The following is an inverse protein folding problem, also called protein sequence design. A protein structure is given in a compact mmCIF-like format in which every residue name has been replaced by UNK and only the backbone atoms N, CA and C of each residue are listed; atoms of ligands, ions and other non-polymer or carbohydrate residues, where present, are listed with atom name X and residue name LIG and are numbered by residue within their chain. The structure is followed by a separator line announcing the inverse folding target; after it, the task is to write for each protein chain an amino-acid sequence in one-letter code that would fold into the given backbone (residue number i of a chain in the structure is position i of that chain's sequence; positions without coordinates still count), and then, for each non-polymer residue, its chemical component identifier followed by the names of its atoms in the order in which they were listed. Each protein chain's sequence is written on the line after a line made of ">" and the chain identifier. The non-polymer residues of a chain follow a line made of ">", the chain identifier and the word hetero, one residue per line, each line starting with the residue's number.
data_IF_647066671061
#
_entry.id   IF_647066671061
#
_cell.length_a   1.000
_cell.length_b   1.000
_cell.length_c   1.000
_cell.angle_alpha   90.00
_cell.angle_beta   90.00
_cell.angle_gamma   90.00
#
_symmetry.space_group_name_H-M   'P 1'
#
loop_
_entity.id
_entity.type
_entity.pdbx_description
1 polymer ?
#
# COMPACT_ATOMS: atom_id res chain seq x y z
N UNK A 1 -24.34 -7.37 -26.43
CA UNK A 1 -25.47 -6.97 -25.79
C UNK A 1 -25.04 -7.12 -24.54
N UNK A 2 -24.49 -8.49 -23.57
CA UNK A 2 -24.28 -8.91 -22.28
C UNK A 2 -22.31 -8.72 -21.70
N UNK A 3 -21.95 -8.09 -22.84
CA UNK A 3 -20.47 -7.80 -22.66
C UNK A 3 -20.77 -6.07 -22.05
N UNK A 4 -21.52 -5.28 -23.21
CA UNK A 4 -21.68 -3.92 -22.53
C UNK A 4 -22.02 -3.71 -20.56
N UNK A 5 -23.05 -4.43 -20.35
CA UNK A 5 -23.33 -4.97 -19.45
C UNK A 5 -23.07 -4.98 -18.48
N UNK A 6 -21.36 -5.93 -18.37
CA UNK A 6 -20.67 -5.75 -17.71
C UNK A 6 -19.63 -5.54 -17.44
N UNK A 7 -19.28 -4.72 -18.49
CA UNK A 7 -18.40 -3.10 -18.67
C UNK A 7 -18.90 -2.18 -17.84
N UNK A 8 -19.96 -2.00 -18.07
CA UNK A 8 -20.88 -0.91 -17.10
C UNK A 8 -20.96 -1.14 -15.62
N UNK A 9 -21.49 -2.67 -15.40
CA UNK A 9 -21.39 -3.33 -14.03
C UNK A 9 -19.95 -2.71 -13.32
N UNK A 10 -18.38 -3.14 -14.16
CA UNK A 10 -17.38 -3.19 -13.63
C UNK A 10 -17.10 -1.31 -13.38
N UNK A 11 -17.82 -0.68 -14.75
CA UNK A 11 -17.74 0.90 -14.14
C UNK A 11 -18.21 1.51 -13.25
N UNK A 12 -19.94 0.79 -12.63
CA UNK A 12 -20.69 1.34 -11.61
C UNK A 12 -19.90 0.75 -10.18
N UNK A 13 -19.19 -0.48 -10.14
CA UNK A 13 -19.01 -0.92 -9.16
C UNK A 13 -17.21 0.19 -9.16
N UNK A 14 -16.75 0.41 -10.18
CA UNK A 14 -15.75 1.56 -10.25
C UNK A 14 -15.87 2.67 -9.10
N UNK A 15 -17.52 3.23 -9.29
CA UNK A 15 -17.97 4.01 -8.92
C UNK A 15 -18.64 4.36 -7.42
N UNK A 16 -18.60 2.82 -6.70
CA UNK A 16 -19.15 2.47 -5.37
C UNK A 16 -18.08 2.94 -4.18
N UNK A 17 -16.53 3.63 -5.06
CA UNK A 17 -15.36 3.72 -4.13
C UNK A 17 -15.25 4.77 -3.34
N UNK A 18 -16.52 5.71 -3.44
CA UNK A 18 -16.60 7.30 -2.79
C UNK A 18 -17.01 6.81 -1.36
N UNK A 19 -16.20 6.05 -0.37
CA UNK A 19 -16.37 6.49 1.05
C UNK A 19 -14.70 6.51 1.85
N UNK A 20 -14.32 7.53 1.36
CA UNK A 20 -12.86 7.48 1.79
C UNK A 20 -12.88 9.14 2.17
N UNK A 21 -12.68 8.86 3.61
CA UNK A 21 -12.45 10.21 4.37
C UNK A 21 -11.83 11.38 3.65
N UNK A 22 -11.92 12.64 3.69
CA UNK A 22 -11.16 13.73 3.09
C UNK A 22 -10.61 14.72 4.69
N UNK A 23 -11.02 14.08 5.54
CA UNK A 23 -10.37 14.97 6.47
C UNK A 23 -9.61 14.70 7.02
N UNK A 24 -8.45 13.53 6.62
CA UNK A 24 -7.57 13.25 7.30
C UNK A 24 -6.23 14.29 6.52
N UNK A 25 -5.53 14.88 6.98
CA UNK A 25 -3.95 15.77 6.43
C UNK A 25 -3.50 13.92 5.63
N UNK A 26 -3.29 14.35 4.09
CA UNK A 26 -2.59 13.80 3.68
C UNK A 26 -1.55 12.98 3.64
N UNK A 27 0.02 13.57 4.74
CA UNK A 27 0.78 13.03 5.28
C UNK A 27 0.52 12.24 6.01
N UNK A 28 1.15 11.17 6.64
CA UNK A 28 1.45 9.85 6.87
C UNK A 28 2.80 9.47 7.56
N UNK A 29 2.63 8.94 8.21
CA UNK A 29 4.05 8.22 8.93
C UNK A 29 3.46 6.86 8.92
N UNK A 30 4.24 5.78 8.49
CA UNK A 30 4.64 4.78 8.04
C UNK A 30 5.49 3.90 9.07
N UNK A 31 5.39 2.76 9.67
CA UNK A 31 6.32 1.60 10.54
C UNK A 31 5.83 0.47 9.89
N UNK A 32 7.05 -0.71 9.35
CA UNK A 32 6.21 -1.70 9.20
C UNK A 32 7.43 -3.25 8.70
N UNK A 33 6.81 -4.35 8.84
CA UNK A 33 7.38 -5.48 8.17
C UNK A 33 7.23 -5.77 6.98
N UNK A 34 8.38 -6.20 5.89
CA UNK A 34 7.59 -6.66 4.83
C UNK A 34 8.66 -7.95 4.61
N UNK A 35 8.32 -8.56 3.47
CA UNK A 35 8.87 -9.60 2.88
C UNK A 35 10.03 -8.96 1.94
N UNK A 36 10.69 -7.93 1.14
CA UNK A 36 11.32 -6.99 0.74
C UNK A 36 12.13 -6.70 1.87
N UNK A 37 11.46 -5.92 2.56
CA UNK A 37 12.32 -4.83 3.70
C UNK A 37 11.70 -5.32 5.09
N UNK A 38 12.90 -6.34 5.68
CA UNK A 38 12.69 -6.71 6.46
C UNK A 38 11.91 -5.78 8.00
N UNK A 39 12.18 -4.28 7.80
CA UNK A 39 11.67 -3.47 8.83
C UNK A 39 11.70 -2.32 7.76
N UNK A 40 10.45 -1.43 7.61
CA UNK A 40 10.95 -0.02 7.00
C UNK A 40 10.30 0.92 8.09
N UNK A 41 10.41 2.48 7.75
CA UNK A 41 10.24 3.35 8.39
C UNK A 41 10.30 4.52 7.29
N UNK A 42 9.10 5.02 7.56
CA UNK A 42 8.74 6.79 6.03
C UNK A 42 8.03 7.28 6.38
N UNK A 43 7.91 8.40 5.77
CA UNK A 43 6.59 9.16 5.60
C UNK A 43 6.29 9.12 3.99
N UNK A 44 4.84 8.67 4.11
CA UNK A 44 3.81 8.85 2.57
C UNK A 44 2.88 9.85 2.75
N UNK A 45 2.48 10.41 1.27
CA UNK A 45 1.28 11.33 0.99
C UNK A 45 0.49 10.69 0.18
N UNK A 46 -0.93 10.84 0.66
CA UNK A 46 -2.24 10.26 0.30
C UNK A 46 -2.24 11.32 -0.77
N UNK A 47 -1.82 11.15 -2.47
CA UNK A 47 -2.25 12.71 -3.16
C UNK A 47 -3.61 12.50 -3.29
N UNK A 48 -4.22 11.24 -3.66
CA UNK A 48 -5.75 11.19 -3.70
C UNK A 48 -5.74 9.76 -2.59
N UNK A 49 -7.44 9.70 -2.99
CA UNK A 49 -8.27 9.03 -2.06
C UNK A 49 -7.77 7.48 -2.63
N UNK A 50 -7.15 7.45 -3.91
CA UNK A 50 -6.97 5.94 -4.51
C UNK A 50 -5.18 5.52 -4.21
N UNK A 51 -4.45 7.27 -4.21
CA UNK A 51 -3.01 7.17 -5.27
C UNK A 51 -2.39 8.04 -4.22
N UNK A 52 -1.39 7.40 -3.24
CA UNK A 52 -0.37 7.42 -2.38
C UNK A 52 1.41 7.08 -2.72
N UNK A 53 1.92 8.38 -2.44
CA UNK A 53 2.95 8.36 -2.78
C UNK A 53 4.03 8.67 -1.57
N UNK A 54 5.24 7.88 -1.45
CA UNK A 54 5.75 8.15 -0.20
C UNK A 54 7.65 7.89 -0.14
N UNK A 55 8.17 8.21 0.87
CA UNK A 55 9.50 8.06 0.61
C UNK A 55 9.99 7.38 1.95
N UNK A 56 10.14 5.81 1.94
CA UNK A 56 10.68 5.27 3.01
C UNK A 56 12.09 5.18 3.42
N UNK A 57 12.64 4.38 4.40
CA UNK A 57 13.94 4.03 4.61
C UNK A 57 14.08 2.23 4.99
N UNK A 58 14.34 1.59 4.84
CA UNK A 58 14.04 -0.28 5.20
C UNK A 58 15.39 -0.36 5.36
N UNK A 59 15.37 -1.69 6.39
CA UNK A 59 16.51 -2.48 6.31
C UNK A 59 16.00 -3.68 5.26
N UNK A 60 17.49 -3.89 4.34
CA UNK A 60 16.97 -5.15 3.36
C UNK A 60 17.23 -6.49 4.10
N UNK A 61 16.96 -7.17 3.32
CA UNK A 61 17.01 -8.62 3.63
C UNK A 61 17.79 -9.63 4.38
N UNK A 62 19.43 -9.13 3.82
CA UNK A 62 20.62 -8.97 4.82
C UNK A 62 20.55 -7.77 5.84
N UNK A 63 20.63 -8.57 7.50
CA UNK A 63 20.77 -7.71 8.19
C UNK A 63 22.13 -6.59 7.73
N UNK A 64 22.02 -5.31 7.76
CA UNK A 64 23.36 -4.21 7.86
C UNK A 64 23.49 -3.00 6.48
N UNK A 65 22.25 -3.42 5.90
CA UNK A 65 22.20 -2.21 4.44
C UNK A 65 21.16 -1.55 5.03
N UNK A 66 21.21 -0.21 4.86
CA UNK A 66 19.88 0.73 4.95
C UNK A 66 19.98 0.90 3.72
N UNK A 67 18.37 0.62 2.99
CA UNK A 67 17.83 0.92 1.55
C UNK A 67 16.93 1.85 1.77
N UNK A 68 17.42 3.44 0.88
CA UNK A 68 15.91 4.27 0.87
C UNK A 68 15.62 3.64 -0.27
N UNK A 69 13.99 3.79 0.08
CA UNK A 69 13.22 3.53 -1.22
C UNK A 69 12.58 4.95 -1.32
N UNK A 70 12.04 4.86 -2.57
CA UNK A 70 10.50 6.03 -3.38
C UNK A 70 9.59 4.58 -3.72
N UNK A 71 8.11 5.23 -3.10
CA UNK A 71 7.15 4.58 -3.48
C UNK A 71 5.74 5.12 -4.16
N UNK A 72 5.45 4.85 -5.23
CA UNK A 72 4.19 5.26 -5.29
C UNK A 72 3.02 3.51 -5.87
N UNK A 73 2.28 3.82 -4.86
CA UNK A 73 1.00 3.22 -4.57
C UNK A 73 -0.18 3.35 -5.22
N UNK A 74 -1.09 2.85 -5.32
CA UNK A 74 -2.29 2.51 -5.90
C UNK A 74 -3.23 1.33 -5.08
N UNK A 75 -4.40 1.93 -4.49
CA UNK A 75 -5.29 1.42 -3.44
C UNK A 75 -6.65 1.27 -4.33
N UNK A 76 -7.34 0.37 -4.54
CA UNK A 76 -8.70 0.47 -5.10
C UNK A 76 -9.63 -0.26 -3.56
N UNK A 77 -10.48 0.28 -3.23
CA UNK A 77 -10.87 0.15 -1.62
C UNK A 77 -12.25 -0.71 -2.04
N UNK A 78 -12.77 -1.91 -1.22
CA UNK A 78 -13.54 -2.63 -2.01
C UNK A 78 -14.13 -3.17 -0.62
N UNK A 79 -15.67 -3.98 -0.32
CA UNK A 79 -16.57 -4.66 0.59
C UNK A 79 -17.58 -3.88 1.43
N UNK A 80 -17.70 -4.11 2.44
CA UNK A 80 -18.96 -3.29 3.10
C UNK A 80 -17.86 -2.02 4.25
N UNK A 81 -18.99 -0.96 4.17
CA UNK A 81 -18.47 0.07 4.75
C UNK A 81 -18.31 -0.11 6.33
N UNK A 82 -17.51 0.07 6.82
CA UNK A 82 -17.16 -0.28 7.87
C UNK A 82 -17.90 1.30 9.01
N UNK A 83 -19.04 1.00 10.01
CA UNK A 83 -19.92 1.86 10.19
C UNK A 83 -19.27 2.86 11.31
N UNK A 84 -18.29 2.13 11.71
CA UNK A 84 -17.31 3.05 12.77
C UNK A 84 -16.63 4.29 11.86
N UNK A 85 -16.30 3.91 11.37
CA UNK A 85 -14.91 4.66 10.38
C UNK A 85 -15.06 5.49 8.73
N UNK A 86 -16.50 5.05 8.63
CA UNK A 86 -17.28 5.41 6.91
C UNK A 86 -16.26 4.57 5.96
N UNK A 87 -15.65 3.69 6.33
CA UNK A 87 -14.20 3.34 5.31
C UNK A 87 -14.47 1.86 4.88
N UNK A 88 -14.30 1.29 3.74
CA UNK A 88 -13.97 0.49 3.11
C UNK A 88 -12.67 -0.45 3.79
N UNK A 89 -13.04 -1.79 4.05
CA UNK A 89 -11.87 -2.14 4.52
C UNK A 89 -10.40 -3.33 4.34
N UNK A 90 -11.51 -3.23 2.95
CA UNK A 90 -10.46 -4.36 1.87
C UNK A 90 -9.50 -3.22 0.74
N UNK A 91 -8.80 -4.00 0.69
CA UNK A 91 -7.93 -2.91 -0.62
C UNK A 91 -7.48 -3.64 -1.70
N UNK A 92 -7.50 -3.85 -2.92
CA UNK A 92 -6.54 -4.17 -4.08
C UNK A 92 -5.36 -2.74 -4.21
N UNK A 93 -3.70 -3.66 -4.09
CA UNK A 93 -3.06 -2.53 -4.28
C UNK A 93 -1.90 -3.23 -5.28
N UNK A 94 -2.14 -2.01 -5.82
CA UNK A 94 -0.51 -1.87 -7.12
C UNK A 94 -0.04 -0.67 -6.57
N UNK A 95 1.64 -1.16 -7.08
CA UNK A 95 2.78 -0.39 -6.86
C UNK A 95 3.98 -0.52 -7.55
N UNK A 96 4.90 0.21 -7.15
CA UNK A 96 6.14 0.27 -7.86
C UNK A 96 6.73 1.24 -6.31
N UNK A 97 8.43 0.67 -6.53
CA UNK A 97 9.21 0.80 -5.18
C UNK A 97 10.49 1.13 -5.47
N UNK A 98 11.19 1.76 -5.89
CA UNK A 98 12.54 2.03 -6.38
C UNK A 98 13.61 2.50 -4.79
N UNK A 99 14.64 1.30 -5.22
CA UNK A 99 15.59 1.29 -4.30
C UNK A 99 16.68 2.09 -4.56
N UNK A 100 16.71 3.28 -4.19
CA UNK A 100 17.89 3.94 -4.79
C UNK A 100 19.62 3.63 -4.31
N UNK A 101 19.72 2.91 -3.23
CA UNK A 101 20.90 2.54 -3.00
C UNK A 101 21.92 1.40 -3.69
N UNK A 102 20.60 0.40 -4.59
CA UNK A 102 21.03 -0.61 -5.64
C UNK A 102 20.63 -0.56 -7.47
N UNK A 103 19.74 0.66 -6.96
CA UNK A 103 19.69 1.39 -8.60
C UNK A 103 17.94 0.11 -9.10
N UNK A 104 17.69 -0.42 -8.25
CA UNK A 104 16.77 -1.49 -8.43
C UNK A 104 15.14 -1.29 -8.02
N UNK A 105 14.51 -1.81 -8.60
CA UNK A 105 12.70 -1.55 -8.56
C UNK A 105 12.37 -2.77 -7.67
N UNK A 106 11.17 -3.02 -7.63
CA UNK A 106 9.90 -3.65 -7.11
C UNK A 106 8.75 -3.24 -8.29
N UNK A 107 7.83 -4.20 -8.59
CA UNK A 107 6.42 -3.95 -8.75
C UNK A 107 5.71 -4.31 -7.79
N UNK A 108 4.43 -4.04 -7.24
CA UNK A 108 4.20 -4.92 -6.24
C UNK A 108 2.55 -4.61 -6.64
N UNK A 109 1.65 -6.27 -6.34
CA UNK A 109 0.08 -6.24 -6.21
C UNK A 109 -0.13 -6.94 -5.66
N UNK A 110 -0.70 -6.31 -4.74
CA UNK A 110 -1.18 -7.33 -3.13
C UNK A 110 -2.46 -7.41 -2.82
N UNK A 111 -3.16 -8.31 -2.12
CA UNK A 111 -4.90 -7.68 -0.90
C UNK A 111 -4.50 -7.63 0.18
N UNK A 112 -5.19 -6.72 0.46
CA UNK A 112 -5.13 -6.29 2.24
C UNK A 112 -6.83 -6.09 2.61
N UNK A 113 -6.06 -5.65 4.01
CA UNK A 113 -6.73 -5.13 5.07
C UNK A 113 -6.45 -3.57 5.80
N UNK A 114 -7.50 -2.73 6.20
CA UNK A 114 -6.78 -1.79 6.47
C UNK A 114 -7.85 -1.57 7.55
N UNK A 115 -6.88 -1.88 8.73
CA UNK A 115 -7.65 -1.85 10.44
C UNK A 115 -7.89 -0.55 11.11
N UNK A 116 -8.33 0.80 10.70
CA UNK A 116 -8.40 1.65 11.38
C UNK A 116 -9.64 2.26 12.27
N UNK A 117 -8.36 3.10 13.04
CA UNK A 117 -9.00 3.16 14.86
C UNK A 117 -9.16 4.65 14.59
N UNK A 118 -10.88 4.75 14.74
CA UNK A 118 -11.22 6.04 15.14
C UNK A 118 -10.97 7.24 16.01
N UNK A 119 -10.66 7.01 16.97
CA UNK A 119 -9.97 8.34 17.97
C UNK A 119 -8.85 8.52 17.64
N UNK A 120 -7.86 8.12 16.65
CA UNK A 120 -6.42 8.76 16.24
C UNK A 120 -5.85 8.78 15.29
N UNK A 121 -6.38 8.70 14.37
CA UNK A 121 -5.70 9.07 12.94
C UNK A 121 -4.96 8.33 12.46
N UNK A 122 -4.69 6.76 12.81
CA UNK A 122 -3.84 5.73 12.99
C UNK A 122 -4.57 4.04 13.41
N UNK A 123 -3.48 3.43 12.47
CA UNK A 123 -4.45 2.11 12.03
C UNK A 123 -2.85 0.98 11.50
N UNK A 124 -3.42 -0.13 11.38
CA UNK A 124 -2.60 -0.93 10.82
C UNK A 124 -3.03 -1.74 9.35
N UNK A 125 -1.86 -2.09 8.85
CA UNK A 125 -2.55 -2.49 7.25
C UNK A 125 -1.95 -3.74 7.18
N UNK A 126 -2.22 -4.71 7.00
CA UNK A 126 -2.10 -6.24 6.36
C UNK A 126 -2.20 -6.22 5.11
N UNK A 127 -1.29 -6.71 4.74
CA UNK A 127 -1.30 -7.36 3.31
C UNK A 127 -0.80 -8.23 2.66
N UNK A 128 -0.98 -9.15 1.40
CA UNK A 128 -0.67 -9.95 0.81
C UNK A 128 -0.33 -10.06 -0.39
N UNK A 129 0.88 -10.19 -1.03
CA UNK A 129 1.22 -9.99 -2.70
C UNK A 129 2.14 -11.09 -2.96
N UNK A 130 2.35 -10.15 -4.76
CA UNK A 130 3.33 -10.63 -5.16
C UNK A 130 4.43 -9.16 -5.33
N UNK A 131 6.01 -9.23 -5.60
CA UNK A 131 6.67 -8.72 -5.54
C UNK A 131 7.57 -8.84 -6.47
N UNK A 132 7.89 -8.36 -7.50
CA UNK A 132 7.97 -8.40 -8.81
C UNK A 132 9.62 -7.31 -8.83
N UNK A 133 10.83 -7.81 -8.42
CA UNK A 133 12.05 -7.25 -8.85
C UNK A 133 12.81 -7.21 -9.45
N UNK A 134 12.96 -5.61 -10.42
CA UNK A 134 13.51 -5.40 -11.36
C UNK A 134 15.26 -4.58 -10.98
N UNK A 135 16.36 -4.98 -11.83
CA UNK A 135 16.33 -6.55 -12.96
C UNK A 135 15.76 -7.44 -11.98
N UNK A 136 15.43 -8.67 -13.11
CA UNK A 136 14.99 -9.78 -13.05
C UNK A 136 16.33 -10.56 -13.11
N UNK A 137 17.53 -10.38 -12.02
CA UNK A 137 18.16 -11.50 -12.17
C UNK A 137 18.17 -12.90 -11.31
N UNK A 138 19.13 -14.26 -12.17
CA UNK A 138 18.67 -15.20 -11.65
C UNK A 138 18.53 -16.20 -10.10
N UNK A 139 18.62 -14.84 -9.35
CA UNK A 139 18.37 -15.41 -7.97
C UNK A 139 17.30 -15.81 -7.95
N UNK A 140 16.89 -16.82 -7.49
CA UNK A 140 15.41 -17.63 -6.63
C UNK A 140 14.84 -17.20 -5.94
N UNK A 141 15.51 -16.85 -4.66
CA UNK A 141 15.28 -16.20 -3.80
C UNK A 141 14.26 -14.52 -3.82
N UNK A 142 14.83 -13.71 -4.89
CA UNK A 142 14.33 -12.56 -4.67
C UNK A 142 12.69 -12.57 -5.49
N UNK A 143 12.66 -13.67 -6.01
CA UNK A 143 10.75 -13.71 -6.62
C UNK A 143 9.87 -14.13 -5.07
N UNK A 144 10.00 -13.07 -4.04
CA UNK A 144 9.37 -12.99 -2.84
C UNK A 144 8.11 -13.45 -3.32
N UNK A 145 7.22 -14.41 -3.15
CA UNK A 145 5.75 -14.64 -3.17
C UNK A 145 5.50 -16.14 -2.12
N UNK A 146 4.90 -15.95 -1.29
CA UNK A 146 3.66 -14.65 -0.57
C UNK A 146 4.80 -13.46 0.10
N UNK A 147 4.72 -12.53 -0.57
CA UNK A 147 5.61 -11.33 0.67
C UNK A 147 4.17 -10.53 0.92
N UNK A 148 4.26 -11.03 2.39
CA UNK A 148 3.31 -10.37 3.51
C UNK A 148 4.10 -9.04 3.77
N UNK A 149 3.31 -8.30 3.93
CA UNK A 149 3.33 -6.09 4.49
C UNK A 149 2.40 -6.65 6.06
N UNK A 150 3.00 -6.21 6.75
CA UNK A 150 2.23 -5.86 8.42
C UNK A 150 3.06 -4.04 8.87
N UNK A 151 2.09 -3.17 8.46
CA UNK A 151 2.57 -1.55 8.59
C UNK A 151 1.54 -1.08 9.30
N UNK A 152 2.05 -0.16 10.28
CA UNK A 152 1.19 0.72 11.59
C UNK A 152 1.22 2.16 10.35
N UNK A 153 0.63 2.60 10.73
CA UNK A 153 0.50 3.85 9.87
C UNK A 153 -0.30 4.94 11.39
N UNK A 154 -0.12 6.42 11.18
CA UNK A 154 -0.33 7.44 12.00
C UNK A 154 -0.37 8.66 11.08
N UNK A 155 -1.14 9.34 10.53
CA UNK A 155 -1.71 10.45 9.88
C UNK A 155 -1.35 11.66 10.78
N UNK A 156 -0.31 12.58 10.34
CA UNK A 156 -0.50 13.84 10.89
C UNK A 156 -1.58 14.52 11.41
N UNK A 157 -1.69 14.90 12.35
CA UNK A 157 -3.25 15.89 12.83
C UNK A 157 -3.04 17.21 11.97
N UNK A 158 -4.38 17.24 11.45
CA UNK A 158 -4.16 18.86 10.64
C UNK A 158 -4.17 19.51 11.68
N UNK A 159 -3.58 20.66 11.39
CA UNK A 159 -3.29 22.13 12.17
C UNK A 159 -4.45 22.68 12.46
#
# INVERSE_FOLDING_TARGET
>A
MKKLGLLLLFQLTVWGAFAQDTSLTKTKFVVGVSGPELLHLGVGVDVTTYNQLGVTVGVGPTWGGVWPTINAEHRLYFGKLQPATNRRKFFFRQGATYYTAGDEGAGVLSLGIDLRSKKANKGWTIDAGYFLFIPVDEDRYRKSFPALRFQYYSYFKKA
#
